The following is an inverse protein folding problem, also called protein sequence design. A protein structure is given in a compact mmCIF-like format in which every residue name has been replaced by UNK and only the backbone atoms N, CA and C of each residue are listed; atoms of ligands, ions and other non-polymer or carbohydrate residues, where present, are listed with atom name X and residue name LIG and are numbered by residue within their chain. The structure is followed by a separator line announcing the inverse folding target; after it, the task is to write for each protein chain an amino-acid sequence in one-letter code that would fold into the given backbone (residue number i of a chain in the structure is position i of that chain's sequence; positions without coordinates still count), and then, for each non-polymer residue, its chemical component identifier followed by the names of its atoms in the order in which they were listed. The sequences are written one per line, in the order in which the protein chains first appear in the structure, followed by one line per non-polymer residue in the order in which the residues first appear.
data_IF_893856953125
#
_entry.id   IF_893856953125
#
_cell.length_a   1.000
_cell.length_b   1.000
_cell.length_c   1.000
_cell.angle_alpha   90.00
_cell.angle_beta   90.00
_cell.angle_gamma   90.00
#
_symmetry.space_group_name_H-M   'P 1'
#
loop_
_entity.id
_entity.type
_entity.pdbx_description
1 polymer ?
#
# COMPACT_ATOMS: atom_id res chain seq x y z
N UNK A 1 -19.36 0.71 16.18
CA UNK A 1 -19.28 1.47 15.13
C UNK A 1 -19.84 3.20 15.93
N UNK A 2 -19.08 4.12 15.58
CA UNK A 2 -19.50 5.53 16.21
C UNK A 2 -19.78 6.37 14.96
N UNK A 3 -20.87 7.33 14.96
CA UNK A 3 -22.21 7.46 14.04
C UNK A 3 -21.17 8.75 13.86
N UNK A 4 -20.63 8.54 12.70
CA UNK A 4 -19.91 9.81 11.69
C UNK A 4 -20.99 10.87 11.18
N UNK A 5 -21.40 11.68 12.39
CA UNK A 5 -21.64 13.03 11.50
C UNK A 5 -22.99 13.18 10.91
N UNK A 6 -23.41 14.67 10.99
CA UNK A 6 -24.10 14.65 9.93
C UNK A 6 -23.69 14.62 8.47
N UNK A 7 -24.69 14.69 7.21
CA UNK A 7 -24.28 15.39 6.04
C UNK A 7 -23.28 14.96 5.46
N UNK A 8 -22.84 13.18 5.67
CA UNK A 8 -21.84 12.80 4.46
C UNK A 8 -20.75 12.87 5.28
N UNK A 9 -20.37 12.90 6.02
CA UNK A 9 -18.81 12.71 6.96
C UNK A 9 -18.44 11.76 7.03
N UNK A 10 -19.18 10.60 7.17
CA UNK A 10 -18.88 9.04 7.26
C UNK A 10 -17.91 8.73 5.94
N UNK A 11 -18.26 9.26 4.36
CA UNK A 11 -18.47 9.23 3.78
C UNK A 11 -16.58 9.58 3.43
N UNK A 12 -16.51 10.91 3.89
CA UNK A 12 -15.63 11.53 4.12
C UNK A 12 -14.46 10.69 4.37
N UNK A 13 -14.66 10.60 5.63
CA UNK A 13 -13.76 10.14 6.62
C UNK A 13 -12.74 8.43 6.16
N UNK A 14 -14.05 7.95 5.10
CA UNK A 14 -13.78 6.43 4.52
C UNK A 14 -12.84 7.11 3.55
N UNK A 15 -13.22 8.15 2.47
CA UNK A 15 -12.53 8.21 1.42
C UNK A 15 -10.94 8.73 2.59
N UNK A 16 -10.93 9.58 3.29
CA UNK A 16 -9.51 9.96 3.89
C UNK A 16 -8.66 8.66 4.02
N UNK A 17 -9.22 7.83 5.04
CA UNK A 17 -8.46 6.60 5.44
C UNK A 17 -8.38 5.48 4.20
N UNK A 18 -8.50 5.38 2.92
CA UNK A 18 -8.16 4.66 1.78
C UNK A 18 -7.38 5.65 1.49
N UNK A 19 -7.17 6.89 0.90
CA UNK A 19 -5.88 7.72 1.04
C UNK A 19 -4.79 7.23 1.74
N UNK A 20 -4.84 7.54 3.22
CA UNK A 20 -3.74 6.93 4.02
C UNK A 20 -3.00 5.61 3.90
N UNK A 21 -4.63 4.51 3.54
CA UNK A 21 -3.82 3.44 3.25
C UNK A 21 -3.42 3.19 1.41
N UNK A 22 -3.06 3.81 1.08
CA UNK A 22 -2.47 3.86 -0.54
C UNK A 22 -0.99 4.51 -0.12
N UNK A 23 -1.13 5.37 0.52
CA UNK A 23 0.17 6.42 1.23
C UNK A 23 0.73 4.37 1.45
N UNK A 24 0.58 4.36 2.57
CA UNK A 24 1.15 3.35 3.59
C UNK A 24 1.56 1.67 2.30
N UNK A 25 0.90 1.60 1.76
CA UNK A 25 0.68 0.53 0.84
C UNK A 25 2.15 0.74 -0.41
N UNK A 26 2.04 2.23 -1.13
CA UNK A 26 3.13 2.74 -1.38
C UNK A 26 4.34 2.68 -0.52
N UNK A 27 4.60 3.44 0.39
CA UNK A 27 5.94 3.52 1.65
C UNK A 27 6.12 1.77 1.50
N UNK A 28 5.26 0.68 2.13
CA UNK A 28 5.45 -0.83 2.08
C UNK A 28 6.52 -1.17 0.91
N UNK A 29 5.84 -1.13 -0.44
CA UNK A 29 6.48 -1.42 -1.70
C UNK A 29 7.38 -0.63 -2.06
N UNK A 30 8.00 0.55 -1.61
CA UNK A 30 9.29 1.11 -1.88
C UNK A 30 10.40 0.59 -0.74
N UNK A 31 10.14 0.40 0.44
CA UNK A 31 10.80 -0.34 1.11
C UNK A 31 11.26 -1.85 0.81
N UNK A 32 10.35 -2.22 -0.02
CA UNK A 32 10.58 -3.96 -0.62
C UNK A 32 11.08 -3.56 -1.69
N UNK A 33 11.23 -2.48 -2.42
CA UNK A 33 12.35 -2.63 -3.84
C UNK A 33 13.44 -2.46 -2.63
N UNK A 34 13.99 -1.30 -1.95
CA UNK A 34 15.43 -0.58 -1.52
C UNK A 34 15.58 -2.41 -1.16
N UNK A 35 15.09 -3.13 -0.42
CA UNK A 35 15.81 -4.73 -0.08
C UNK A 35 15.72 -5.39 -1.16
N UNK A 36 15.01 -4.98 -2.12
CA UNK A 36 15.05 -6.16 -3.02
C UNK A 36 16.28 -6.07 -4.44
N UNK A 37 16.42 -4.67 -4.56
CA UNK A 37 17.46 -4.10 -5.81
C UNK A 37 18.43 -3.92 -4.77
N UNK A 38 18.54 -3.00 -3.65
CA UNK A 38 19.22 -2.21 -3.09
C UNK A 38 20.36 -3.23 -2.02
N UNK A 39 19.55 -4.62 -1.78
CA UNK A 39 20.72 -5.78 -1.13
C UNK A 39 20.49 -7.34 -1.78
N UNK A 40 19.83 -7.01 -2.77
CA UNK A 40 20.06 -8.21 -3.71
C UNK A 40 19.01 -9.19 -3.08
N UNK A 41 18.14 -9.13 -1.57
CA UNK A 41 17.11 -10.09 -1.28
C UNK A 41 16.10 -10.85 -1.52
N UNK A 42 15.83 -12.03 -1.16
CA UNK A 42 15.11 -12.75 -1.78
C UNK A 42 13.41 -12.23 -0.90
N UNK A 43 12.50 -12.38 -2.16
CA UNK A 43 11.09 -12.07 -1.35
C UNK A 43 10.85 -13.16 0.33
N UNK A 44 11.55 -14.38 0.49
CA UNK A 44 11.69 -14.94 1.40
C UNK A 44 12.20 -14.35 2.42
N UNK A 45 13.81 -14.09 2.48
CA UNK A 45 14.35 -12.71 3.37
C UNK A 45 13.74 -11.99 3.97
N UNK A 46 13.06 -10.87 2.64
CA UNK A 46 12.32 -9.83 2.60
C UNK A 46 11.20 -10.17 3.84
N UNK A 47 10.56 -11.27 3.61
CA UNK A 47 9.12 -11.85 4.81
C UNK A 47 10.01 -12.00 5.96
N UNK A 48 10.65 -12.33 6.54
CA UNK A 48 11.70 -12.29 7.80
C UNK A 48 11.34 -10.79 8.50
N UNK A 49 12.34 -9.89 7.52
CA UNK A 49 12.18 -8.55 7.68
C UNK A 49 10.81 -8.20 8.04
N UNK A 50 10.09 -7.99 7.38
CA UNK A 50 8.50 -7.55 7.61
C UNK A 50 7.94 -8.26 9.26
N UNK A 51 8.18 -9.29 9.03
CA UNK A 51 8.14 -10.33 10.47
C UNK A 51 8.65 -10.16 11.49
N UNK A 52 9.72 -9.41 11.68
CA UNK A 52 10.53 -8.80 12.44
C UNK A 52 10.00 -7.56 12.70
N UNK A 53 9.81 -6.91 12.30
CA UNK A 53 9.27 -5.02 12.11
C UNK A 53 7.72 -5.33 12.60
N UNK A 54 6.99 -5.98 12.55
CA UNK A 54 5.34 -6.25 13.08
C UNK A 54 5.56 -6.62 14.22
N UNK A 55 6.77 -7.18 14.99
CA UNK A 55 6.51 -7.09 16.31
C UNK A 55 6.94 -5.80 17.60
N UNK A 56 7.57 -4.57 16.56
CA UNK A 56 7.53 -3.97 16.97
C UNK A 56 6.93 -2.60 16.98
N UNK A 57 7.43 -1.16 16.52
CA UNK A 57 7.10 0.10 15.79
C UNK A 57 5.82 0.14 15.01
N UNK A 58 6.49 -0.81 14.42
CA UNK A 58 5.73 -0.82 13.06
C UNK A 58 4.69 -2.20 13.00
N UNK A 59 4.14 -2.54 13.88
CA UNK A 59 3.38 -3.13 14.35
C UNK A 59 2.09 -3.05 13.71
N UNK A 60 1.39 -3.78 12.56
CA UNK A 60 0.18 -2.61 11.77
C UNK A 60 -0.30 -4.10 10.83
N UNK A 61 -1.46 -4.09 10.44
CA UNK A 61 -2.55 -5.39 9.54
C UNK A 61 -1.55 -5.19 8.39
N UNK A 62 -1.38 -3.88 7.76
CA UNK A 62 -0.59 -4.06 6.76
C UNK A 62 0.83 -4.67 6.60
N UNK A 63 1.53 -4.38 7.60
CA UNK A 63 2.69 -5.28 7.63
C UNK A 63 2.66 -6.76 8.09
N UNK A 64 2.07 -6.98 8.51
CA UNK A 64 1.39 -8.62 9.08
C UNK A 64 1.25 -8.75 7.70
N UNK A 65 0.47 -8.90 6.70
CA UNK A 65 0.02 -9.45 5.76
C UNK A 65 1.15 -9.27 4.81
N UNK A 66 1.79 -8.51 4.70
CA UNK A 66 2.93 -8.18 3.75
C UNK A 66 3.98 -9.22 4.40
N UNK A 67 4.29 -9.52 5.37
CA UNK A 67 5.18 -10.80 5.73
C UNK A 67 4.76 -12.06 4.83
N UNK A 68 3.62 -12.40 5.42
CA UNK A 68 2.75 -13.25 5.05
C UNK A 68 3.28 -13.38 3.13
N UNK A 69 2.38 -12.46 2.59
CA UNK A 69 2.37 -12.63 1.03
C UNK A 69 3.50 -13.14 0.27
N UNK A 70 4.90 -11.89 1.04
CA UNK A 70 6.26 -12.41 0.28
C UNK A 70 6.68 -13.74 1.01
N UNK A 71 6.19 -14.73 1.80
CA UNK A 71 6.79 -16.08 2.52
C UNK A 71 5.97 -16.88 1.66
N UNK A 72 4.75 -16.49 0.56
CA UNK A 72 3.95 -17.52 -0.34
C UNK A 72 4.78 -17.87 -1.37
N UNK A 73 4.62 -18.76 -2.16
CA UNK A 73 5.51 -19.21 -2.96
C UNK A 73 4.20 -19.53 -3.59
N UNK A 74 4.21 -20.25 -4.99
CA UNK A 74 3.69 -20.27 -6.24
C UNK A 74 3.65 -21.40 -6.50
N UNK A 75 2.56 -22.77 -6.62
CA UNK A 75 2.68 -23.95 -6.18
C UNK A 75 2.99 -24.50 -7.76
N UNK A 76 2.50 -23.62 -8.48
CA UNK A 76 2.66 -23.80 -10.50
C UNK A 76 3.82 -23.64 -10.80
N UNK A 77 4.97 -22.44 -10.22
CA UNK A 77 6.20 -22.19 -10.63
C UNK A 77 7.52 -22.39 -9.63
N UNK A 78 6.89 -22.66 -8.40
CA UNK A 78 7.72 -23.07 -7.25
C UNK A 78 8.59 -21.74 -7.17
N UNK A 79 8.02 -20.62 -7.53
CA UNK A 79 8.71 -19.25 -7.68
C UNK A 79 8.02 -18.23 -6.52
N UNK A 80 8.35 -17.47 -5.72
CA UNK A 80 7.87 -16.61 -4.63
C UNK A 80 6.64 -15.64 -5.47
N UNK A 81 5.67 -15.97 -4.50
CA UNK A 81 3.86 -15.27 -5.09
C UNK A 81 4.60 -14.28 -5.99
N UNK A 82 4.90 -13.37 -5.16
CA UNK A 82 4.52 -11.65 -5.62
C UNK A 82 5.78 -11.78 -7.17
N UNK A 83 6.28 -12.45 -7.40
CA UNK A 83 7.61 -12.50 -8.01
C UNK A 83 6.37 -13.12 -9.48
N UNK A 84 5.48 -13.87 -9.88
CA UNK A 84 4.46 -14.07 -10.24
C UNK A 84 3.31 -12.84 -11.04
N UNK A 85 3.53 -12.42 -9.88
CA UNK A 85 2.51 -11.00 -9.53
C UNK A 85 2.40 -9.62 -10.85
N UNK A 86 1.29 -9.92 -11.71
CA UNK A 86 2.02 -8.85 -12.54
C UNK A 86 1.86 -7.44 -11.65
N UNK A 87 2.56 -6.41 -11.95
CA UNK A 87 2.54 -5.15 -11.58
C UNK A 87 1.91 -4.15 -12.22
N UNK A 88 0.58 -4.30 -11.90
CA UNK A 88 -0.13 -3.50 -12.49
C UNK A 88 -1.63 -2.97 -11.37
N UNK A 89 -1.26 -2.01 -9.95
CA UNK A 89 -2.03 -1.76 -9.32
C UNK A 89 -2.96 -1.50 -9.83
N UNK A 90 -4.13 -1.63 -9.72
CA UNK A 90 -5.99 -1.55 -10.03
C UNK A 90 -6.11 -0.31 -8.87
N UNK A 91 -7.02 0.78 -8.74
CA UNK A 91 -7.38 1.38 -8.34
C UNK A 91 -9.05 1.97 -8.59
N UNK A 92 -9.94 1.84 -7.80
CA UNK A 92 -11.44 1.74 -7.57
C UNK A 92 -11.95 3.57 -7.70
N UNK A 93 -10.55 4.33 -7.96
CA UNK A 93 -10.86 5.80 -7.93
C UNK A 93 -11.34 6.81 -6.31
N UNK A 94 -11.14 6.06 -5.52
CA UNK A 94 -10.98 6.86 -4.12
C UNK A 94 -10.02 7.50 -3.46
N UNK A 95 -8.89 7.06 -4.26
CA UNK A 95 -7.13 7.69 -3.97
C UNK A 95 -7.71 9.03 -4.63
N UNK A 96 -7.81 9.17 -5.92
CA UNK A 96 -8.54 10.03 -6.76
C UNK A 96 -8.91 11.60 -6.38
N UNK A 97 -10.18 10.59 -5.67
CA UNK A 97 -11.34 11.49 -5.17
C UNK A 97 -10.75 12.28 -3.56
N UNK A 98 -9.66 11.63 -3.00
CA UNK A 98 -9.08 12.33 -2.09
C UNK A 98 -7.74 13.49 -2.39
N UNK A 99 -7.18 13.19 -3.73
CA UNK A 99 -6.08 14.00 -3.91
C UNK A 99 -7.09 15.34 -4.40
N UNK A 100 -8.25 15.25 -5.33
CA UNK A 100 -9.15 16.10 -5.65
C UNK A 100 -9.84 17.22 -4.80
N UNK A 101 -10.36 16.38 -3.58
CA UNK A 101 -10.79 16.98 -2.71
C UNK A 101 -9.49 18.31 -1.85
N UNK A 102 -8.47 17.76 -1.87
CA UNK A 102 -7.30 18.18 -1.17
C UNK A 102 -6.55 19.52 -1.65
N UNK A 103 -6.80 19.22 -3.10
CA UNK A 103 -6.53 20.60 -4.13
C UNK A 103 -7.92 21.48 -3.83
N UNK A 104 -8.91 21.11 -3.73
CA UNK A 104 -10.34 21.87 -3.31
C UNK A 104 -10.19 22.92 -1.88
N UNK A 105 -9.77 21.98 -1.18
CA UNK A 105 -9.65 23.07 0.26
C UNK A 105 -8.07 23.34 0.38
N UNK A 106 -6.82 23.39 -0.36
CA UNK A 106 -5.82 23.95 -0.16
C UNK A 106 -5.18 22.94 0.68
N UNK A 107 -4.88 21.97 1.00
CA UNK A 107 -4.75 21.58 2.39
C UNK A 107 -3.33 20.15 1.48
N UNK A 108 -2.45 20.34 1.53
CA UNK A 108 -1.25 19.49 0.90
C UNK A 108 -1.30 17.93 1.88
N UNK A 109 -1.50 16.88 0.94
CA UNK A 109 -1.11 15.61 1.09
C UNK A 109 -0.56 14.63 0.10
N UNK A 110 0.74 15.28 0.22
CA UNK A 110 1.91 14.79 -0.84
C UNK A 110 2.09 13.22 -1.18
N UNK A 111 2.42 12.26 0.16
CA UNK A 111 2.15 11.13 0.21
C UNK A 111 0.98 10.09 -0.09
N UNK A 112 0.06 10.82 -0.17
CA UNK A 112 -1.22 10.48 -0.82
C UNK A 112 -1.29 10.42 -2.00
N UNK A 113 -1.00 11.89 -2.74
CA UNK A 113 -1.02 11.82 -4.46
C UNK A 113 0.12 11.02 -4.62
N UNK A 114 1.33 11.04 -4.42
CA UNK A 114 1.99 10.28 -5.29
C UNK A 114 2.01 8.96 -5.39
N UNK A 115 1.41 8.49 -3.90
CA UNK A 115 0.69 7.16 -4.14
C UNK A 115 -0.26 6.46 -4.84
N UNK A 116 -0.83 7.53 -5.48
CA UNK A 116 -2.17 7.58 -6.29
C UNK A 116 -1.74 7.79 -7.83
N UNK A 117 -0.33 8.50 -8.25
CA UNK A 117 0.24 8.76 -9.11
C UNK A 117 1.16 7.23 -9.82
N UNK A 118 1.57 6.86 -8.89
CA UNK A 118 2.33 5.56 -8.88
C UNK A 118 1.49 4.09 -9.30
N UNK A 119 0.00 4.26 -8.48
CA UNK A 119 -0.65 3.13 -9.46
C UNK A 119 -1.29 3.76 -10.57
N UNK A 120 -1.38 4.95 -10.55
CA UNK A 120 -1.62 5.18 -12.12
C UNK A 120 -0.60 4.76 -13.91
N UNK A 121 0.75 4.94 -12.91
CA UNK A 121 1.36 4.53 -13.46
C UNK A 121 1.61 3.00 -14.18
N UNK A 122 1.90 2.18 -13.11
CA UNK A 122 1.92 0.78 -12.90
C UNK A 122 0.37 0.12 -13.76
N UNK A 123 -0.54 0.95 -13.57
CA UNK A 123 -1.64 0.01 -14.16
C UNK A 123 -2.14 0.77 -15.60
N UNK A 124 -1.16 1.24 -16.41
CA UNK A 124 -1.11 2.25 -17.72
C UNK A 124 0.23 1.51 -18.39
N UNK A 125 0.81 0.33 -17.55
CA UNK A 125 2.05 -0.12 -18.52
C UNK A 125 1.71 -1.39 -19.09
#
# INVERSE_FOLDING_TARGET
MHARGPGGAGHFVKMVHNGIEYADMQLIAEAYDLLRQGLGASAAQIAEVFAAWNTGDLESFLIEITADVLGHVDAATGQGFVDVVADAAEQKGTGRWTVQNALDLGVPITGIAEATFARALSGSA
#
